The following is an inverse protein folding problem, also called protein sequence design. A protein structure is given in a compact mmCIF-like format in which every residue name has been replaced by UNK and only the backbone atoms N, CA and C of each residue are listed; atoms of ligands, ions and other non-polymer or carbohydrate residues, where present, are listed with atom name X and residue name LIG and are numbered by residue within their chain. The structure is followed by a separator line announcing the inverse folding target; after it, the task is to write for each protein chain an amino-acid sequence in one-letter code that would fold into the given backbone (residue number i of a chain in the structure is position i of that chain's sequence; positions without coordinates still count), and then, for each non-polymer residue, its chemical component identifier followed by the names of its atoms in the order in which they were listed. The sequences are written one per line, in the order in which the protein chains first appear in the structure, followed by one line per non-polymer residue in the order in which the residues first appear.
data_IF_504786864038
#
_entry.id   IF_504786864038
#
_cell.length_a   1.000
_cell.length_b   1.000
_cell.length_c   1.000
_cell.angle_alpha   90.00
_cell.angle_beta   90.00
_cell.angle_gamma   90.00
#
_symmetry.space_group_name_H-M   'P 1'
#
loop_
_entity.id
_entity.type
_entity.pdbx_description
1 polymer ?
#
# COMPACT_ATOMS: atom_id res chain seq x y z
N UNK A 1 -31.61 6.02 -14.92
CA UNK A 1 -31.55 5.38 -13.23
C UNK A 1 -32.65 5.73 -12.44
N UNK A 2 -33.56 4.86 -12.36
CA UNK A 2 -34.98 5.27 -11.90
C UNK A 2 -35.15 6.19 -11.03
N UNK A 3 -36.50 7.01 -11.03
CA UNK A 3 -36.90 7.89 -9.84
C UNK A 3 -37.25 6.70 -8.53
N UNK A 4 -38.01 5.51 -9.12
CA UNK A 4 -38.35 4.63 -8.10
C UNK A 4 -37.27 4.50 -7.15
N UNK A 5 -35.95 3.95 -7.85
CA UNK A 5 -35.15 3.40 -6.82
C UNK A 5 -34.13 4.23 -6.02
N UNK A 6 -34.24 6.08 -6.21
CA UNK A 6 -34.37 6.93 -5.68
C UNK A 6 -35.43 7.68 -4.28
N UNK A 7 -36.52 7.15 -4.10
CA UNK A 7 -37.26 6.60 -3.69
C UNK A 7 -37.30 6.09 -2.58
N UNK A 8 -36.48 4.06 -2.93
CA UNK A 8 -36.38 3.06 -2.07
C UNK A 8 -35.20 3.47 -0.92
N UNK A 9 -34.46 3.96 -1.85
CA UNK A 9 -32.77 4.52 -0.88
C UNK A 9 -33.38 5.64 0.01
N UNK A 10 -34.20 6.63 -0.47
CA UNK A 10 -34.23 7.84 0.34
C UNK A 10 -35.32 7.32 1.91
N UNK A 11 -36.05 6.11 2.09
CA UNK A 11 -36.78 5.28 2.91
C UNK A 11 -36.07 4.87 3.51
N UNK A 12 -35.11 4.26 3.79
CA UNK A 12 -33.95 3.58 4.29
C UNK A 12 -33.56 4.28 5.65
N UNK A 13 -34.52 4.12 6.54
CA UNK A 13 -34.49 4.90 7.77
C UNK A 13 -32.72 4.07 8.41
N UNK A 14 -32.13 4.50 8.32
CA UNK A 14 -30.99 4.42 9.12
C UNK A 14 -30.63 4.70 10.74
N UNK A 15 -30.64 3.30 11.79
CA UNK A 15 -30.89 3.22 12.83
C UNK A 15 -30.10 4.25 13.67
N UNK A 16 -30.63 5.10 14.68
CA UNK A 16 -29.89 6.11 15.37
C UNK A 16 -28.79 5.67 15.80
N UNK A 17 -28.54 4.46 16.20
CA UNK A 17 -27.04 3.84 16.93
C UNK A 17 -26.08 3.38 16.09
N UNK A 18 -26.55 3.50 14.36
CA UNK A 18 -24.96 3.75 13.51
C UNK A 18 -24.83 5.08 13.71
N UNK A 19 -25.58 6.15 13.65
CA UNK A 19 -25.40 7.35 13.32
C UNK A 19 -24.51 8.03 14.93
N UNK A 20 -24.88 7.41 15.64
CA UNK A 20 -24.36 7.93 17.03
C UNK A 20 -22.25 6.94 17.15
N UNK A 21 -22.68 5.31 16.66
CA UNK A 21 -21.18 5.17 16.65
C UNK A 21 -20.19 5.71 15.48
N UNK A 22 -20.86 6.22 14.23
CA UNK A 22 -20.53 6.98 13.17
C UNK A 22 -19.81 8.23 13.89
N UNK A 23 -20.18 8.88 14.79
CA UNK A 23 -20.11 9.98 15.67
C UNK A 23 -18.98 10.31 16.26
N UNK A 24 -19.19 8.90 17.20
CA UNK A 24 -18.27 8.60 18.47
C UNK A 24 -16.58 8.01 17.34
N UNK A 25 -17.04 7.28 16.62
CA UNK A 25 -15.62 7.62 16.21
C UNK A 25 -15.14 8.16 15.01
N UNK A 26 -15.50 9.17 14.63
CA UNK A 26 -15.17 10.60 14.38
C UNK A 26 -14.71 11.28 15.65
N UNK A 27 -15.43 11.23 16.74
CA UNK A 27 -14.70 12.11 17.82
C UNK A 27 -13.61 11.58 18.29
N UNK A 28 -13.44 10.24 18.64
CA UNK A 28 -12.28 9.47 19.04
C UNK A 28 -10.94 9.40 18.02
N UNK A 29 -11.18 9.20 16.60
CA UNK A 29 -10.49 9.73 15.83
C UNK A 29 -9.49 11.50 15.70
N UNK A 30 -10.84 12.20 16.03
CA UNK A 30 -9.95 13.63 16.31
C UNK A 30 -9.63 13.73 17.53
N UNK A 31 -9.82 12.99 18.52
CA UNK A 31 -9.30 13.31 19.69
C UNK A 31 -7.57 12.74 19.53
N UNK A 32 -7.76 11.69 19.35
CA UNK A 32 -6.36 10.80 19.07
C UNK A 32 -5.65 11.76 18.33
N UNK A 33 -6.03 12.73 17.21
CA UNK A 33 -5.66 13.17 15.82
C UNK A 33 -4.78 14.42 16.90
N UNK A 34 -5.53 14.50 18.35
CA UNK A 34 -5.23 16.14 18.79
C UNK A 34 -3.98 15.77 20.11
N UNK A 35 -3.69 14.56 20.37
CA UNK A 35 -3.02 14.09 21.48
C UNK A 35 -1.93 14.11 21.14
N UNK A 36 -1.00 13.82 20.35
CA UNK A 36 0.28 13.75 19.61
C UNK A 36 0.66 14.22 18.13
N UNK A 37 0.89 15.41 17.98
CA UNK A 37 1.05 16.48 17.19
C UNK A 37 2.47 16.18 16.87
N UNK A 38 3.53 14.92 17.13
CA UNK A 38 4.68 15.04 16.80
C UNK A 38 5.61 13.46 16.62
N UNK A 39 4.33 12.32 16.95
CA UNK A 39 5.01 10.64 16.79
C UNK A 39 4.69 10.36 15.46
N UNK A 40 3.18 10.43 15.48
CA UNK A 40 2.38 10.01 14.36
C UNK A 40 2.89 9.91 13.05
N UNK A 41 3.27 11.24 12.85
CA UNK A 41 4.03 11.19 11.53
C UNK A 41 5.17 10.30 11.00
N UNK A 42 6.31 9.96 12.00
CA UNK A 42 7.26 9.03 12.11
C UNK A 42 7.19 7.99 12.07
N UNK A 43 5.74 7.08 12.17
CA UNK A 43 5.28 5.38 11.91
C UNK A 43 4.68 5.26 10.69
N UNK A 44 4.08 6.25 9.94
CA UNK A 44 3.47 5.15 8.60
C UNK A 44 4.14 5.50 7.33
N UNK A 45 5.54 6.01 7.80
CA UNK A 45 6.72 5.81 6.47
C UNK A 45 6.90 4.39 6.03
N UNK A 46 7.16 3.31 7.00
CA UNK A 46 7.42 2.29 6.42
C UNK A 46 6.39 1.42 5.66
N UNK A 47 6.86 1.27 4.61
CA UNK A 47 6.20 0.45 3.27
C UNK A 47 5.24 -0.43 3.80
N UNK A 48 3.92 0.35 3.62
CA UNK A 48 2.63 -0.33 2.83
C UNK A 48 1.55 0.54 2.58
N UNK A 49 1.67 0.42 1.18
CA UNK A 49 0.15 1.63 0.86
C UNK A 49 -0.63 1.64 1.81
N UNK A 50 -0.28 2.26 2.76
CA UNK A 50 -1.45 2.53 3.62
C UNK A 50 -1.91 4.00 3.97
N UNK A 51 -2.13 4.79 3.36
CA UNK A 51 -2.81 6.04 3.28
C UNK A 51 -4.00 6.19 3.47
N UNK A 52 -4.88 6.82 4.67
CA UNK A 52 -5.96 6.35 5.14
C UNK A 52 -6.76 8.06 4.10
N UNK A 53 -7.21 7.37 2.77
CA UNK A 53 -8.03 8.00 2.24
C UNK A 53 -9.15 8.13 2.91
N UNK A 54 -10.20 9.24 2.69
CA UNK A 54 -11.60 9.46 3.36
C UNK A 54 -12.01 9.04 1.88
N UNK A 55 -13.08 8.06 1.82
CA UNK A 55 -14.10 7.75 0.97
C UNK A 55 -15.12 8.91 0.71
N UNK A 56 -15.82 9.41 -0.27
CA UNK A 56 -16.26 10.35 -0.12
C UNK A 56 -17.70 9.50 -0.58
N UNK A 57 -18.32 9.25 0.41
CA UNK A 57 -19.66 8.14 0.26
C UNK A 57 -20.43 8.93 -1.21
N UNK A 58 -20.34 8.52 -2.19
CA UNK A 58 -21.45 9.29 -3.23
C UNK A 58 -21.42 7.92 -4.64
N UNK A 59 -21.81 7.26 -4.81
CA UNK A 59 -22.60 6.83 -6.34
C UNK A 59 -21.79 6.32 -6.80
N UNK A 60 -20.87 4.67 -6.27
CA UNK A 60 -20.47 3.69 -7.32
C UNK A 60 -21.11 3.70 -8.40
N UNK A 61 -21.28 4.02 -9.52
CA UNK A 61 -21.94 3.67 -10.76
C UNK A 61 -21.10 2.71 -11.68
N UNK A 62 -21.27 1.45 -12.06
CA UNK A 62 -20.47 0.53 -12.90
C UNK A 62 -19.32 1.14 -13.60
N UNK A 63 -18.24 1.62 -13.19
CA UNK A 63 -17.30 1.77 -13.54
C UNK A 63 -16.40 0.52 -13.51
N UNK A 64 -15.66 -0.04 -14.64
CA UNK A 64 -14.35 -1.04 -14.58
C UNK A 64 -13.57 -0.48 -13.45
N UNK A 65 -13.06 -1.19 -12.22
CA UNK A 65 -12.43 -0.05 -11.33
C UNK A 65 -10.92 -0.28 -11.56
N UNK A 66 -10.09 0.86 -11.57
CA UNK A 66 -8.34 0.35 -11.96
C UNK A 66 -7.95 -0.49 -11.51
N UNK A 67 -8.23 -1.14 -9.96
CA UNK A 67 -7.88 -2.34 -9.19
C UNK A 67 -7.97 -3.71 -10.12
N UNK A 68 -9.22 -3.80 -10.99
CA UNK A 68 -9.52 -4.57 -11.61
C UNK A 68 -8.47 -5.05 -13.30
N UNK A 69 -7.51 -3.83 -13.20
CA UNK A 69 -6.41 -4.21 -14.86
C UNK A 69 -5.34 -4.79 -14.12
N UNK A 70 -5.38 -4.46 -12.42
CA UNK A 70 -4.43 -5.84 -11.84
C UNK A 70 -4.66 -7.24 -11.19
N UNK A 71 -5.92 -6.97 -10.61
CA UNK A 71 -5.84 -8.20 -10.01
C UNK A 71 -7.70 -8.66 -10.69
N UNK A 72 -7.99 -8.58 -11.95
CA UNK A 72 -9.11 -8.96 -12.55
C UNK A 72 -10.18 -8.54 -11.56
N UNK A 73 -10.74 -8.88 -10.93
CA UNK A 73 -12.06 -8.86 -9.76
C UNK A 73 -11.80 -8.76 -8.64
N UNK A 74 -12.15 -8.62 -7.44
CA UNK A 74 -11.74 -8.38 -5.85
C UNK A 74 -12.02 -10.36 -5.79
N UNK A 75 -13.45 -10.83 -6.35
CA UNK A 75 -13.19 -12.41 -6.00
C UNK A 75 -11.88 -12.85 -6.70
N UNK A 76 -11.51 -12.37 -7.82
CA UNK A 76 -10.24 -13.15 -8.26
C UNK A 76 -9.00 -12.62 -7.58
N UNK A 77 -8.86 -11.84 -7.18
CA UNK A 77 -7.78 -11.50 -5.97
C UNK A 77 -8.10 -12.25 -5.06
N UNK A 78 -8.97 -12.40 -3.90
CA UNK A 78 -9.77 -13.19 -2.97
C UNK A 78 -8.71 -14.71 -3.05
N UNK A 79 -8.66 -15.06 -4.19
CA UNK A 79 -8.37 -16.39 -4.28
C UNK A 79 -7.55 -17.03 -4.22
N UNK A 80 -6.19 -15.62 -4.32
CA UNK A 80 -5.08 -15.40 -4.00
C UNK A 80 -5.06 -14.92 -2.73
N UNK A 81 -5.46 -13.84 -2.22
CA UNK A 81 -5.19 -13.15 -1.34
C UNK A 81 -6.07 -13.56 -0.10
N UNK A 82 -6.19 -14.25 0.73
CA UNK A 82 -7.35 -15.15 1.36
C UNK A 82 -7.80 -13.83 2.15
N UNK A 83 -6.88 -12.89 3.09
CA UNK A 83 -6.90 -11.40 3.91
C UNK A 83 -7.72 -10.57 2.99
N UNK A 84 -7.77 -10.15 2.10
CA UNK A 84 -8.26 -9.45 1.50
C UNK A 84 -9.73 -8.72 1.38
N UNK A 85 -9.80 -7.74 1.69
CA UNK A 85 -11.10 -7.12 2.11
C UNK A 85 -11.74 -6.24 0.81
N UNK A 86 -12.92 -6.25 0.72
CA UNK A 86 -13.63 -5.25 0.01
C UNK A 86 -13.05 -3.53 0.22
N UNK A 87 -13.00 -3.27 0.94
CA UNK A 87 -13.03 -2.17 2.11
C UNK A 87 -11.34 -1.78 0.93
N UNK A 88 -10.00 -2.76 1.65
CA UNK A 88 -8.95 -2.72 1.03
C UNK A 88 -8.49 -2.63 -0.49
N UNK A 89 -9.61 -3.81 -1.22
CA UNK A 89 -9.81 -3.46 -2.45
C UNK A 89 -10.45 -1.75 -3.02
N UNK A 90 -11.26 -1.18 -2.44
CA UNK A 90 -11.80 0.14 -3.21
C UNK A 90 -10.62 0.86 -2.56
N UNK A 91 -9.91 0.94 -1.55
CA UNK A 91 -9.06 1.59 -1.15
C UNK A 91 -7.84 1.79 -2.11
N UNK A 92 -7.50 0.18 -2.61
CA UNK A 92 -6.41 0.38 -3.91
C UNK A 92 -6.82 1.20 -4.82
N UNK A 93 -7.81 0.89 -5.02
CA UNK A 93 -8.85 1.89 -6.63
C UNK A 93 -8.76 3.38 -6.38
N UNK A 94 -9.26 3.66 -4.91
CA UNK A 94 -8.98 4.98 -5.18
C UNK A 94 -7.67 5.69 -5.56
N UNK A 95 -6.79 4.59 -5.14
CA UNK A 95 -4.99 5.39 -4.76
C UNK A 95 -4.53 5.14 -6.31
N UNK A 96 -5.08 3.67 -6.81
CA UNK A 96 -4.97 4.13 -8.48
C UNK A 96 -5.41 5.28 -9.58
N UNK A 97 -6.70 5.80 -9.00
CA UNK A 97 -7.03 6.98 -9.41
C UNK A 97 -6.60 8.15 -8.89
N UNK A 98 -6.01 8.13 -7.46
CA UNK A 98 -5.00 9.50 -7.66
C UNK A 98 -3.88 9.33 -7.85
N UNK A 99 -2.82 8.35 -7.84
CA UNK A 99 -1.92 7.83 -9.15
C UNK A 99 -2.10 8.59 -10.58
N UNK A 100 -3.32 8.28 -10.99
CA UNK A 100 -3.89 8.62 -12.09
C UNK A 100 -3.57 9.73 -12.68
N UNK A 101 -4.24 10.44 -11.70
CA UNK A 101 -4.32 12.20 -11.34
C UNK A 101 -3.15 12.84 -10.86
N UNK A 102 -2.26 12.15 -10.65
CA UNK A 102 -0.72 12.88 -9.73
C UNK A 102 -0.18 13.04 -11.50
N UNK A 103 0.47 11.24 -12.01
CA UNK A 103 1.53 11.15 -12.89
C UNK A 103 0.69 11.60 -14.37
N UNK A 104 -0.42 11.59 -14.93
CA UNK A 104 -0.96 11.76 -15.80
C UNK A 104 -0.97 10.30 -16.47
N UNK A 105 -1.42 10.43 -17.74
CA UNK A 105 -1.92 9.08 -18.14
C UNK A 105 -0.51 8.46 -18.45
N UNK A 106 0.02 9.17 -19.60
CA UNK A 106 1.70 8.64 -19.89
C UNK A 106 2.48 7.34 -18.62
N UNK A 107 2.66 8.58 -17.58
CA UNK A 107 3.58 7.69 -16.74
C UNK A 107 2.51 7.15 -15.75
N UNK A 108 1.64 7.13 -15.59
CA UNK A 108 0.58 6.37 -15.20
C UNK A 108 0.80 4.43 -15.88
N UNK A 109 0.58 4.55 -17.13
CA UNK A 109 0.44 3.34 -17.51
C UNK A 109 2.14 2.56 -17.66
N UNK A 110 3.36 3.16 -17.22
CA UNK A 110 4.77 3.03 -16.82
C UNK A 110 4.51 2.04 -15.60
N UNK A 111 3.88 3.33 -14.74
CA UNK A 111 3.62 2.87 -13.44
C UNK A 111 2.79 1.46 -13.11
N UNK A 112 1.83 1.49 -14.31
CA UNK A 112 0.57 0.05 -13.95
C UNK A 112 1.52 -1.04 -14.53
N UNK A 113 2.81 -0.87 -15.19
CA UNK A 113 3.41 -1.47 -16.05
C UNK A 113 4.16 -2.28 -14.91
N UNK A 114 4.35 -1.30 -14.14
CA UNK A 114 5.78 -2.06 -12.90
C UNK A 114 4.81 -2.41 -11.85
N UNK A 115 3.94 -2.18 -11.60
CA UNK A 115 2.58 -2.97 -10.79
C UNK A 115 1.93 -4.08 -10.94
N UNK A 116 2.20 -4.26 -11.56
CA UNK A 116 2.03 -5.57 -12.30
C UNK A 116 2.86 -6.99 -12.43
N UNK A 117 4.04 -6.53 -12.40
CA UNK A 117 4.98 -7.54 -11.72
C UNK A 117 4.90 -7.80 -10.27
N UNK A 118 4.51 -6.55 -9.79
CA UNK A 118 4.40 -7.25 -8.30
C UNK A 118 2.70 -7.84 -7.95
N UNK A 119 1.94 -7.94 -8.69
CA UNK A 119 0.56 -7.96 -8.81
C UNK A 119 1.22 -9.94 -8.99
N UNK A 120 1.28 -9.92 -10.52
CA UNK A 120 1.62 -11.24 -10.38
C UNK A 120 2.76 -11.94 -9.53
N UNK A 121 3.30 -11.57 -9.01
CA UNK A 121 4.31 -12.14 -7.99
C UNK A 121 3.75 -12.61 -7.04
N UNK A 122 2.62 -11.36 -6.28
CA UNK A 122 2.20 -11.82 -5.46
C UNK A 122 0.94 -12.80 -5.41
N UNK A 123 0.36 -12.82 -6.65
CA UNK A 123 -0.35 -14.15 -7.01
C UNK A 123 0.02 -15.46 -6.58
N UNK A 124 1.08 -15.76 -7.35
CA UNK A 124 2.55 -16.98 -7.79
C UNK A 124 2.69 -17.17 -6.17
N UNK A 125 3.20 -16.24 -5.04
CA UNK A 125 4.74 -16.47 -4.58
C UNK A 125 3.84 -15.91 -3.42
N UNK A 126 3.07 -15.15 -2.66
CA UNK A 126 2.58 -14.13 -1.87
C UNK A 126 1.86 -15.37 -0.78
N UNK A 127 2.05 -15.24 0.36
CA UNK A 127 1.24 -16.01 1.67
C UNK A 127 -0.42 -15.63 1.53
N UNK A 128 -1.02 -16.31 2.47
CA UNK A 128 -2.53 -15.66 2.71
C UNK A 128 -2.89 -13.85 2.26
N UNK A 129 -1.26 -13.26 3.10
CA UNK A 129 -2.05 -12.14 2.86
C UNK A 129 -1.41 -11.51 1.91
N UNK A 130 -0.53 -12.01 1.06
CA UNK A 130 -0.08 -11.29 -0.34
C UNK A 130 0.98 -11.32 -0.56
N UNK A 131 2.22 -11.12 0.69
CA UNK A 131 3.28 -11.01 0.97
C UNK A 131 4.08 -12.19 0.69
N UNK A 132 5.40 -11.46 0.01
CA UNK A 132 6.38 -12.19 -0.39
C UNK A 132 7.68 -12.55 0.08
N UNK A 133 7.69 -13.62 0.20
CA UNK A 133 9.29 -14.31 0.65
C UNK A 133 10.21 -14.18 -0.60
N UNK A 134 10.75 -13.03 -1.17
CA UNK A 134 11.51 -13.05 -2.18
C UNK A 134 13.32 -13.91 -2.19
N UNK A 135 13.34 -14.13 -0.74
CA UNK A 135 14.38 -15.00 -0.63
C UNK A 135 13.95 -16.44 -0.92
N UNK A 136 12.61 -16.69 -0.98
CA UNK A 136 12.14 -18.43 -1.24
C UNK A 136 11.87 -18.31 -2.81
N UNK A 137 11.58 -16.92 -3.88
CA UNK A 137 11.41 -17.26 -5.22
C UNK A 137 12.55 -17.69 -6.06
N UNK A 138 11.76 -18.03 -7.55
CA UNK A 138 13.44 -17.80 -8.10
C UNK A 138 13.94 -16.64 -8.54
N UNK A 139 15.28 -17.08 -8.87
CA UNK A 139 16.01 -16.08 -8.97
C UNK A 139 15.85 -14.97 -9.72
N UNK A 140 15.20 -15.22 -11.29
CA UNK A 140 14.74 -14.54 -12.32
C UNK A 140 13.84 -13.84 -11.87
N UNK A 141 12.39 -14.33 -11.05
CA UNK A 141 11.64 -13.81 -10.62
C UNK A 141 11.93 -12.58 -9.48
N UNK A 142 12.43 -13.43 -8.55
CA UNK A 142 13.57 -11.83 -8.16
C UNK A 142 14.04 -10.61 -8.67
N UNK A 143 15.27 -11.11 -9.31
CA UNK A 143 15.44 -10.08 -10.11
C UNK A 143 14.73 -8.82 -11.32
N UNK A 144 13.48 -9.45 -11.54
CA UNK A 144 12.56 -8.98 -12.07
C UNK A 144 11.77 -8.31 -11.27
N UNK A 145 11.17 -8.63 -10.36
CA UNK A 145 10.25 -7.63 -8.93
C UNK A 145 11.38 -6.50 -8.46
N UNK A 146 12.54 -7.30 -8.19
CA UNK A 146 14.33 -5.72 -7.85
C UNK A 146 13.81 -4.72 -9.14
N UNK A 147 13.69 -5.41 -10.24
CA UNK A 147 13.91 -4.21 -11.47
C UNK A 147 12.99 -3.49 -11.26
N UNK A 148 11.35 -3.91 -11.00
CA UNK A 148 10.29 -2.99 -10.96
C UNK A 148 9.96 -2.14 -9.96
N UNK A 149 10.49 -2.80 -8.56
CA UNK A 149 10.76 -1.47 -7.54
C UNK A 149 11.75 -0.18 -8.13
N UNK A 150 13.00 -0.56 -8.38
CA UNK A 150 13.74 0.21 -8.70
C UNK A 150 13.45 1.17 -9.65
N UNK A 151 12.58 0.96 -10.66
CA UNK A 151 11.80 1.62 -11.22
C UNK A 151 10.50 1.98 -10.86
N UNK A 152 9.77 1.68 -9.69
CA UNK A 152 8.98 2.09 -9.47
C UNK A 152 8.91 3.36 -8.20
N UNK A 153 9.87 3.03 -7.43
CA UNK A 153 9.93 3.86 -6.35
C UNK A 153 10.29 5.73 -6.69
N UNK A 154 10.66 5.62 -7.65
CA UNK A 154 10.07 7.42 -7.62
C UNK A 154 8.49 8.01 -7.84
N UNK A 155 7.69 6.96 -8.29
CA UNK A 155 6.64 7.21 -8.45
C UNK A 155 5.67 7.30 -7.10
N UNK A 156 6.41 6.13 -6.04
CA UNK A 156 6.28 6.16 -5.07
C UNK A 156 6.14 6.92 -4.33
N UNK A 157 7.73 7.96 -3.99
CA UNK A 157 7.98 8.92 -3.59
C UNK A 157 7.82 10.15 -3.95
N UNK A 158 6.86 10.29 -5.49
CA UNK A 158 6.78 11.57 -6.07
C UNK A 158 4.53 10.79 -5.32
N UNK A 159 4.17 10.29 -5.26
CA UNK A 159 3.12 9.82 -4.50
C UNK A 159 2.71 10.16 -3.27
N UNK A 160 3.60 10.21 -2.31
CA UNK A 160 3.95 10.27 -0.97
C UNK A 160 4.28 12.04 -0.87
N UNK A 161 4.75 12.73 -2.10
CA UNK A 161 5.32 14.05 -2.14
C UNK A 161 6.72 14.45 -1.21
N UNK A 162 7.83 13.32 -1.49
CA UNK A 162 8.96 13.14 -1.09
C UNK A 162 9.66 12.98 -2.00
N UNK A 163 11.14 13.89 -2.03
CA UNK A 163 12.31 13.99 -3.18
C UNK A 163 12.52 12.51 -3.46
N UNK A 164 12.60 12.25 -4.52
CA UNK A 164 13.05 10.69 -5.30
C UNK A 164 14.16 10.37 -4.85
N UNK A 165 14.16 9.47 -4.36
CA UNK A 165 15.34 8.53 -3.21
C UNK A 165 16.47 8.48 -3.97
N UNK A 166 16.06 7.94 -5.36
CA UNK A 166 17.12 7.81 -6.55
C UNK A 166 18.50 9.18 -6.76
N UNK A 167 17.48 10.71 -6.22
CA UNK A 167 18.10 11.97 -6.74
C UNK A 167 19.39 12.30 -5.14
N UNK A 168 18.76 11.45 -4.06
CA UNK A 168 19.35 11.94 -3.16
C UNK A 168 20.16 11.05 -2.65
N UNK A 169 20.85 9.74 -3.18
CA UNK A 169 21.21 8.96 -2.85
C UNK A 169 22.13 8.53 -3.99
N UNK A 170 23.35 8.07 -4.15
CA UNK A 170 24.70 7.11 -5.01
C UNK A 170 23.66 6.15 -5.40
N UNK A 171 24.24 5.64 -6.68
CA UNK A 171 23.25 4.24 -7.27
C UNK A 171 23.71 2.91 -6.29
N UNK A 172 25.01 2.80 -6.10
CA UNK A 172 24.97 1.77 -4.89
C UNK A 172 24.19 1.86 -3.31
N UNK A 173 24.24 3.03 -3.07
CA UNK A 173 23.12 2.96 -1.96
C UNK A 173 21.93 3.35 -2.19
N UNK A 174 21.16 3.54 -3.73
CA UNK A 174 19.92 3.11 -3.82
C UNK A 174 19.56 1.73 -4.15
N UNK A 175 20.60 0.97 -4.71
CA UNK A 175 20.72 -0.46 -4.70
C UNK A 175 20.25 -1.14 -3.66
N UNK A 176 20.94 -0.81 -2.73
CA UNK A 176 21.04 -1.46 -1.47
C UNK A 176 20.09 -0.95 -0.74
N UNK A 177 19.49 0.36 -1.21
CA UNK A 177 17.69 0.50 -0.79
C UNK A 177 16.61 -0.21 -1.17
N UNK A 178 16.78 -0.76 -2.57
CA UNK A 178 15.79 -0.98 -2.53
C UNK A 178 15.71 -2.58 -2.29
N UNK A 179 17.04 -3.42 -2.45
CA UNK A 179 17.51 -4.79 -1.91
C UNK A 179 16.79 -4.90 -0.51
N UNK A 180 16.94 -3.93 0.20
CA UNK A 180 16.76 -3.63 1.95
C UNK A 180 14.86 -3.56 2.17
N UNK A 181 14.19 -2.97 1.21
CA UNK A 181 12.65 -3.16 1.10
C UNK A 181 12.53 -4.59 0.53
N UNK A 182 13.00 -5.18 -0.18
CA UNK A 182 12.75 -6.21 -0.48
C UNK A 182 13.14 -7.48 1.02
N UNK A 183 14.17 -7.41 1.47
CA UNK A 183 14.50 -8.04 2.64
C UNK A 183 13.62 -7.87 3.49
N UNK A 184 13.30 -6.44 3.98
CA UNK A 184 12.38 -6.04 5.11
C UNK A 184 10.85 -7.12 5.33
N UNK A 185 10.40 -7.19 3.68
CA UNK A 185 9.28 -7.78 3.49
C UNK A 185 9.28 -9.99 3.91
N UNK A 186 10.60 -10.22 3.16
CA UNK A 186 11.04 -11.27 3.52
C UNK A 186 10.95 -12.01 4.83
N UNK A 187 11.85 -11.13 5.65
CA UNK A 187 11.71 -11.22 7.33
C UNK A 187 10.62 -11.45 7.44
N UNK A 188 9.96 -10.13 7.36
CA UNK A 188 8.31 -10.41 7.90
C UNK A 188 7.67 -11.45 7.54
N UNK A 189 7.32 -11.47 6.56
CA UNK A 189 6.86 -13.29 6.32
C UNK A 189 7.22 -13.99 6.90
N UNK A 190 8.95 -14.36 6.76
CA UNK A 190 9.72 -15.09 7.70
C UNK A 190 8.85 -15.42 9.28
N UNK A 191 8.90 -14.40 9.77
CA UNK A 191 8.81 -14.08 11.16
C UNK A 191 7.06 -14.45 11.59
N UNK A 192 6.44 -14.86 10.33
CA UNK A 192 4.90 -15.15 10.41
C UNK A 192 4.41 -13.75 10.78
N UNK A 193 4.89 -12.85 10.43
CA UNK A 193 3.92 -10.79 10.25
C UNK A 193 4.08 -10.49 11.38
N UNK A 194 4.54 -11.04 12.58
CA UNK A 194 4.29 -10.30 14.21
C UNK A 194 6.30 -9.89 14.29
N UNK A 195 6.25 -8.48 14.13
CA UNK A 195 7.30 -8.49 14.54
C UNK A 195 7.93 -8.32 16.50
N UNK A 196 6.92 -7.85 17.05
CA UNK A 196 7.19 -8.35 18.21
C UNK A 196 7.76 -10.26 18.88
N UNK A 197 7.11 -11.30 17.95
CA UNK A 197 7.49 -12.39 18.33
C UNK A 197 8.74 -13.04 17.13
N UNK A 198 9.89 -12.10 16.60
CA UNK A 198 10.52 -12.03 15.78
C UNK A 198 11.49 -13.17 16.13
N UNK A 199 11.96 -14.14 15.52
CA UNK A 199 13.24 -14.94 15.95
C UNK A 199 14.45 -14.14 15.73
N UNK A 200 15.37 -14.63 16.93
CA UNK A 200 16.58 -13.76 17.21
C UNK A 200 17.38 -13.60 15.78
N UNK A 201 17.17 -14.96 15.09
CA UNK A 201 18.19 -15.25 13.81
C UNK A 201 17.62 -14.09 12.96
N UNK A 202 16.54 -13.58 12.85
CA UNK A 202 15.76 -12.83 11.49
C UNK A 202 15.91 -11.36 12.14
N UNK A 203 16.41 -10.72 14.07
CA UNK A 203 15.99 -9.48 14.33
C UNK A 203 17.09 -8.49 13.72
N UNK A 204 18.63 -8.99 13.63
CA UNK A 204 19.57 -8.89 13.24
C UNK A 204 19.43 -8.00 11.69
N UNK A 205 18.98 -8.81 10.84
CA UNK A 205 18.90 -8.43 9.51
C UNK A 205 18.29 -7.90 9.10
N UNK A 206 16.63 -7.96 10.11
CA UNK A 206 15.68 -6.63 9.78
C UNK A 206 16.20 -5.40 10.29
N UNK A 207 16.73 -5.43 11.64
CA UNK A 207 17.45 -4.23 11.93
C UNK A 207 18.20 -3.45 11.08
N UNK A 208 19.31 -4.01 10.45
CA UNK A 208 20.13 -3.67 9.87
C UNK A 208 19.26 -3.23 7.86
N UNK A 209 18.37 -3.83 7.70
CA UNK A 209 17.30 -3.56 6.69
C UNK A 209 16.44 -2.18 7.12
N UNK A 210 15.86 -1.79 8.28
CA UNK A 210 15.36 -1.26 8.55
C UNK A 210 16.20 0.18 8.82
N UNK A 211 17.25 -0.07 9.06
CA UNK A 211 18.52 1.43 9.09
C UNK A 211 18.81 1.70 8.04
N UNK A 212 18.53 1.28 6.92
CA UNK A 212 18.89 1.53 5.32
C UNK A 212 17.61 2.35 5.00
N UNK A 213 16.98 1.89 5.53
CA UNK A 213 15.45 2.62 5.02
C UNK A 213 15.12 3.72 5.98
N UNK A 214 15.73 3.81 7.04
CA UNK A 214 15.44 5.19 8.09
C UNK A 214 16.80 5.97 7.32
N UNK A 215 17.75 5.71 7.28
CA UNK A 215 18.51 6.70 6.44
C UNK A 215 18.14 7.11 5.35
N UNK A 216 17.82 6.61 4.20
CA UNK A 216 16.72 7.19 2.97
C UNK A 216 15.71 8.27 3.39
N UNK A 217 14.79 7.67 4.32
CA UNK A 217 14.15 8.76 4.70
C UNK A 217 14.28 10.17 5.35
N UNK A 218 15.68 9.87 6.03
CA UNK A 218 16.13 11.01 6.83
C UNK A 218 16.81 11.82 5.46
N UNK A 219 17.69 11.35 4.46
CA UNK A 219 18.09 12.05 3.47
C UNK A 219 17.13 12.95 2.47
N UNK A 220 15.85 12.33 2.23
CA UNK A 220 14.80 12.49 1.63
C UNK A 220 14.21 14.07 2.24
N UNK A 221 14.18 14.10 3.68
CA UNK A 221 13.61 14.88 4.50
C UNK A 221 14.50 16.45 4.68
N UNK A 222 16.09 15.88 4.50
CA UNK A 222 16.55 17.14 4.16
C UNK A 222 16.78 17.86 2.99
N UNK A 223 16.33 17.41 2.20
CA UNK A 223 16.21 18.14 0.88
C UNK A 223 15.22 18.74 0.35
#
# INVERSE_FOLDING_TARGET
MDREMKRMLADIEIPSELRERSRQGVKRAKQEMRREPGFIRRRLMTVGIAAALLIPTGAFAYQSLLADELYGSFDEMKVHIVSATLEKYLLLDAKLNQAKGVLGEAEYEEFKQGLSVFTDTRIAYGNANGNVDYEAIPKAERLEVKQALFDLQPYFDQLNDQPAARDVLTADEYDAYIEALMQEESIRVRAGEYVEDMPDELRQSYEEALAIIREVDRKQQQN
#
